data_IF_762660130386
#
_entry.id   IF_762660130386
#
_cell.length_a   1.000
_cell.length_b   1.000
_cell.length_c   1.000
_cell.angle_alpha   90.00
_cell.angle_beta   90.00
_cell.angle_gamma   90.00
#
_symmetry.space_group_name_H-M   'P 1'
#
loop_
_entity.id
_entity.type
_entity.pdbx_description
1 polymer ?
#
# COMPACT_ATOMS: atom_id res chain seq x y z
N UNK A 1 7.95 3.44 17.16
CA UNK A 1 6.25 4.21 17.07
C UNK A 1 4.92 3.25 15.82
N UNK A 2 3.87 3.48 16.50
CA UNK A 2 2.78 2.70 15.42
C UNK A 2 1.81 3.10 15.59
N UNK A 3 1.38 3.42 13.95
CA UNK A 3 0.18 4.63 13.65
C UNK A 3 -0.97 3.24 13.42
N UNK A 4 -2.64 4.36 13.76
CA UNK A 4 -3.59 3.21 13.07
C UNK A 4 -4.62 3.98 12.68
N UNK A 5 -4.66 4.31 11.05
CA UNK A 5 -5.71 4.42 10.47
C UNK A 5 -6.79 3.68 10.61
N UNK A 6 -8.42 3.99 11.00
CA UNK A 6 -9.25 3.51 10.83
C UNK A 6 -10.42 3.88 10.37
N UNK A 7 -11.46 2.79 9.68
CA UNK A 7 -12.44 3.70 9.36
C UNK A 7 -13.53 3.18 10.14
N UNK A 8 -14.83 4.26 10.39
CA UNK A 8 -15.74 3.97 11.81
C UNK A 8 -17.54 4.33 10.83
N UNK A 9 -18.09 3.25 11.01
CA UNK A 9 -19.29 2.80 10.74
C UNK A 9 -20.56 3.26 11.70
N UNK A 10 -21.71 3.23 10.97
CA UNK A 10 -22.70 3.56 11.80
C UNK A 10 -23.10 2.12 12.46
N UNK A 11 -23.08 0.97 11.62
CA UNK A 11 -23.37 -0.75 12.30
C UNK A 11 -24.57 -0.36 11.38
N UNK A 12 -25.36 -1.92 11.56
CA UNK A 12 -26.58 -2.04 11.19
C UNK A 12 -27.55 -2.05 11.75
N UNK A 13 -28.83 -0.95 11.24
CA UNK A 13 -29.77 -1.00 12.18
C UNK A 13 -29.42 0.02 13.25
N UNK A 14 -29.91 -0.08 13.98
CA UNK A 14 -29.98 0.74 15.01
C UNK A 14 -29.16 0.06 16.82
N UNK A 15 -28.26 -1.05 16.49
CA UNK A 15 -27.03 -1.50 16.87
C UNK A 15 -25.89 -1.26 16.28
N UNK A 16 -25.34 -1.03 17.03
CA UNK A 16 -23.64 -0.36 16.74
C UNK A 16 -22.30 -1.10 17.39
N UNK A 17 -23.22 -1.88 18.49
CA UNK A 17 -22.31 -2.53 19.42
C UNK A 17 -21.49 -3.58 18.19
N UNK A 18 -21.57 -4.52 17.33
CA UNK A 18 -20.96 -4.63 16.37
C UNK A 18 -19.55 -4.19 16.24
N UNK A 19 -19.64 -2.70 15.60
CA UNK A 19 -19.04 -2.29 14.88
C UNK A 19 -18.12 -1.42 16.47
N UNK A 20 -18.61 -1.03 17.43
CA UNK A 20 -17.90 -0.71 18.28
C UNK A 20 -16.70 -1.68 18.96
N UNK A 21 -17.17 -3.29 19.44
CA UNK A 21 -16.69 -4.19 19.31
C UNK A 21 -15.69 -4.65 18.39
N UNK A 22 -15.99 -4.39 16.93
CA UNK A 22 -14.70 -4.61 15.87
C UNK A 22 -13.71 -3.71 16.13
N UNK A 23 -13.97 -2.72 16.22
CA UNK A 23 -13.10 -1.71 16.37
C UNK A 23 -12.17 -1.37 17.68
N UNK A 24 -12.62 -1.72 19.05
CA UNK A 24 -12.22 -1.95 19.81
C UNK A 24 -11.29 -3.58 19.66
N UNK A 25 -11.30 -4.42 19.22
CA UNK A 25 -10.46 -5.41 18.98
C UNK A 25 -9.65 -4.79 18.35
N UNK A 26 -10.01 -4.51 17.26
CA UNK A 26 -8.80 -3.94 16.13
C UNK A 26 -7.83 -3.14 16.72
N UNK A 27 -8.27 -2.37 17.73
CA UNK A 27 -7.11 -1.53 18.70
C UNK A 27 -6.43 -2.14 19.53
N UNK A 28 -6.86 -2.58 20.00
CA UNK A 28 -6.09 -3.31 21.12
C UNK A 28 -5.27 -4.64 20.84
N UNK A 29 -5.47 -5.07 19.76
CA UNK A 29 -4.33 -6.15 18.94
C UNK A 29 -3.28 -5.43 18.63
N UNK A 30 -3.34 -4.34 17.70
CA UNK A 30 -2.50 -3.43 17.20
C UNK A 30 -1.71 -3.13 18.00
N UNK A 31 -2.60 -2.54 19.06
CA UNK A 31 -1.98 -1.51 20.35
C UNK A 31 -1.38 -0.30 19.51
N UNK A 32 -1.75 0.95 18.81
CA UNK A 32 -1.35 1.56 18.15
C UNK A 32 -0.90 2.85 19.03
N UNK A 33 0.01 3.48 19.41
CA UNK A 33 0.63 5.07 19.70
C UNK A 33 -0.44 6.18 19.45
N UNK A 34 -0.57 6.00 18.21
CA UNK A 34 -0.95 7.14 17.45
C UNK A 34 -2.74 6.71 16.57
N UNK A 35 -4.36 7.21 16.95
CA UNK A 35 -5.33 6.75 16.25
C UNK A 35 -5.74 7.87 15.36
N UNK A 36 -5.91 7.44 14.16
CA UNK A 36 -6.76 8.44 13.16
C UNK A 36 -8.21 7.47 12.78
N UNK A 37 -8.97 8.10 13.33
CA UNK A 37 -10.54 7.97 13.01
C UNK A 37 -11.04 8.55 11.93
N UNK A 38 -11.17 7.69 10.36
CA UNK A 38 -11.96 8.02 9.77
C UNK A 38 -13.59 8.01 9.97
N UNK A 39 -14.58 8.89 10.24
CA UNK A 39 -15.74 9.48 10.86
C UNK A 39 -16.57 9.75 9.63
N UNK A 40 -17.99 9.28 9.92
CA UNK A 40 -19.07 10.33 9.27
C UNK A 40 -19.86 11.43 10.64
N UNK A 41 -20.86 12.17 10.23
CA UNK A 41 -20.93 12.97 11.20
C UNK A 41 -22.27 12.09 12.12
N UNK A 42 -22.18 10.74 11.42
CA UNK A 42 -23.26 9.88 12.20
C UNK A 42 -22.45 9.06 13.07
N UNK A 43 -21.37 8.54 12.49
CA UNK A 43 -20.43 7.53 13.26
C UNK A 43 -19.32 7.99 13.93
N UNK A 44 -19.19 9.47 14.21
CA UNK A 44 -18.61 10.09 14.99
C UNK A 44 -18.63 9.63 16.58
N UNK A 45 -20.10 9.36 17.23
CA UNK A 45 -19.98 9.13 18.00
C UNK A 45 -20.12 7.63 18.31
N UNK A 46 -19.48 6.57 17.92
CA UNK A 46 -18.98 5.29 17.62
C UNK A 46 -17.52 5.44 17.87
N UNK A 47 -16.96 6.09 17.39
CA UNK A 47 -15.64 6.33 17.48
C UNK A 47 -14.92 7.01 19.18
N UNK A 48 -16.03 7.93 19.37
CA UNK A 48 -16.04 9.07 21.00
C UNK A 48 -15.98 7.62 21.74
N UNK A 49 -17.31 6.92 21.52
CA UNK A 49 -17.52 5.64 22.51
C UNK A 49 -16.59 4.88 22.41
N UNK A 50 -15.45 4.33 21.25
CA UNK A 50 -14.19 3.62 22.05
C UNK A 50 -13.26 3.96 22.59
N UNK A 51 -13.20 5.41 22.42
CA UNK A 51 -12.07 5.95 22.60
C UNK A 51 -12.13 6.06 24.17
N UNK A 52 -13.74 6.51 24.64
CA UNK A 52 -14.09 5.94 26.11
C UNK A 52 -14.12 4.60 26.66
N UNK A 53 -14.38 3.80 26.07
CA UNK A 53 -13.96 2.77 26.51
C UNK A 53 -13.05 1.52 26.73
N UNK A 54 -11.37 3.01 25.69
CA UNK A 54 -10.45 2.42 25.71
C UNK A 54 -9.70 3.08 26.62
N UNK A 55 -9.91 3.88 27.40
CA UNK A 55 -9.53 5.17 28.20
C UNK A 55 -8.43 5.97 27.23
N UNK A 56 -8.61 6.57 26.18
CA UNK A 56 -7.70 6.81 25.36
C UNK A 56 -7.50 8.18 25.72
N UNK A 57 -5.87 8.35 25.66
CA UNK A 57 -6.04 10.00 25.64
C UNK A 57 -6.18 10.83 25.02
N UNK A 58 -6.66 12.21 25.16
CA UNK A 58 -7.40 12.94 23.69
C UNK A 58 -6.05 13.45 23.11
N UNK A 59 -4.61 13.20 23.20
CA UNK A 59 -3.29 13.68 22.36
C UNK A 59 -3.24 12.08 21.77
N UNK A 60 -3.99 10.93 21.70
CA UNK A 60 -3.18 9.91 21.10
C UNK A 60 -4.20 9.63 19.58
N UNK A 61 -5.20 10.27 19.91
CA UNK A 61 -5.99 9.71 18.38
C UNK A 61 -6.29 11.36 17.73
N UNK A 62 -7.58 11.20 16.28
CA UNK A 62 -7.90 12.58 16.14
C UNK A 62 -8.55 11.58 15.01
N UNK A 63 -10.05 12.92 14.68
CA UNK A 63 -10.95 12.37 13.99
C UNK A 63 -11.01 13.09 12.62
N UNK A 64 -11.09 12.65 11.61
CA UNK A 64 -10.92 13.46 10.06
C UNK A 64 -12.46 12.72 9.88
N UNK A 65 -13.37 14.30 9.69
CA UNK A 65 -15.08 13.88 9.27
C UNK A 65 -14.80 13.84 7.88
N UNK A 66 -16.00 12.70 7.28
CA UNK A 66 -16.20 12.92 5.89
C UNK A 66 -17.55 13.42 5.84
N UNK A 67 -17.72 14.87 5.44
CA UNK A 67 -19.35 15.17 5.14
C UNK A 67 -20.03 14.48 4.77
N UNK A 68 -19.95 13.87 3.35
CA UNK A 68 -20.54 13.20 2.73
C UNK A 68 -20.07 11.92 2.82
N UNK A 69 -20.49 10.87 3.64
CA UNK A 69 -19.49 9.09 3.68
C UNK A 69 -19.63 8.27 2.20
N UNK A 70 -21.19 8.98 1.37
CA UNK A 70 -21.19 8.34 0.62
C UNK A 70 -20.30 8.77 -0.93
N UNK A 71 -19.32 9.96 -0.88
CA UNK A 71 -18.74 10.74 -1.60
C UNK A 71 -17.18 9.88 -1.70
N UNK A 72 -16.55 9.17 -2.20
CA UNK A 72 -15.15 8.85 -2.59
C UNK A 72 -14.23 9.57 -2.60
N UNK A 73 -14.31 11.01 -2.91
CA UNK A 73 -13.31 11.90 -3.35
C UNK A 73 -12.75 12.83 -2.09
N UNK A 74 -14.19 12.74 -0.85
CA UNK A 74 -14.31 13.64 0.30
C UNK A 74 -13.79 12.60 1.29
N UNK A 75 -14.02 11.31 1.09
CA UNK A 75 -13.27 10.45 1.91
C UNK A 75 -12.46 10.26 1.98
N UNK A 76 -11.43 10.34 0.61
CA UNK A 76 -10.05 9.68 0.04
C UNK A 76 -9.10 11.19 0.61
N UNK A 77 -9.64 12.22 0.52
CA UNK A 77 -9.21 14.05 0.68
C UNK A 77 -9.27 13.76 2.21
N UNK A 78 -10.31 13.84 3.46
CA UNK A 78 -9.84 13.15 4.82
C UNK A 78 -8.70 11.94 5.08
N UNK A 79 -8.96 11.13 4.19
CA UNK A 79 -8.16 9.81 4.90
C UNK A 79 -6.40 10.21 4.70
N UNK A 80 -6.23 10.78 3.57
CA UNK A 80 -5.08 12.00 3.04
C UNK A 80 -4.60 12.61 4.19
N UNK A 81 -5.50 13.53 4.79
CA UNK A 81 -5.30 14.74 6.15
C UNK A 81 -4.90 13.27 6.99
N UNK A 82 -5.59 12.35 7.46
CA UNK A 82 -5.30 11.37 8.65
C UNK A 82 -3.63 10.82 8.28
N UNK A 83 -3.23 10.39 7.33
CA UNK A 83 -2.04 10.00 6.95
C UNK A 83 -0.87 10.81 7.52
N UNK A 84 -1.31 12.13 6.96
CA UNK A 84 -0.46 13.10 7.39
C UNK A 84 -0.31 13.62 9.00
N UNK A 85 -1.24 13.74 9.14
CA UNK A 85 -1.64 13.71 10.84
C UNK A 85 -0.59 12.46 11.44
N UNK A 86 -0.78 11.46 11.19
CA UNK A 86 0.23 10.58 11.92
C UNK A 86 1.34 10.19 11.55
N UNK A 87 1.70 11.02 10.39
CA UNK A 87 3.24 11.84 9.79
C UNK A 87 3.78 12.53 10.60
N UNK A 88 2.85 13.70 10.65
CA UNK A 88 3.28 14.65 11.79
C UNK A 88 3.67 14.42 13.29
N UNK A 89 2.67 13.45 13.55
CA UNK A 89 2.93 12.93 15.30
C UNK A 89 4.17 12.25 15.25
N UNK A 90 4.80 11.70 14.01
CA UNK A 90 6.78 11.40 14.59
C UNK A 90 6.15 9.29 13.88
N UNK A 91 4.93 9.81 12.92
CA UNK A 91 4.92 7.65 13.10
C UNK A 91 5.24 8.00 11.67
N UNK A 92 6.42 7.37 10.89
CA UNK A 92 6.69 6.77 9.47
C UNK A 92 6.06 5.96 8.70
N UNK A 93 4.83 6.11 7.61
CA UNK A 93 4.41 5.60 7.16
C UNK A 93 4.23 4.44 7.02
N UNK A 94 5.42 3.50 6.93
CA UNK A 94 5.64 2.13 7.13
C UNK A 94 5.61 1.28 8.35
N UNK A 95 5.10 2.05 9.21
CA UNK A 95 4.27 1.76 10.69
C UNK A 95 2.98 2.08 10.59
N UNK A 96 2.18 2.49 10.08
CA UNK A 96 1.12 2.81 9.80
C UNK A 96 0.65 1.14 9.43
N UNK A 97 -0.78 1.19 9.84
CA UNK A 97 -1.58 0.43 9.43
C UNK A 97 -2.74 0.64 9.19
N UNK A 98 -3.83 0.46 8.23
CA UNK A 98 -4.83 0.81 7.65
C UNK A 98 -5.36 0.02 7.88
N UNK A 99 -6.91 0.03 8.82
CA UNK A 99 -8.11 -1.12 9.09
C UNK A 99 -9.26 -0.25 8.50
N UNK A 100 -9.67 -0.87 7.49
CA UNK A 100 -10.48 -0.74 6.72
C UNK A 100 -12.09 -1.64 7.23
N UNK A 101 -12.42 -2.39 8.02
CA UNK A 101 -13.13 -2.94 8.87
C UNK A 101 -14.59 -2.52 8.25
N UNK A 102 -14.63 -1.43 8.80
CA UNK A 102 -16.04 -0.48 8.57
C UNK A 102 -15.88 0.55 8.28
N UNK A 103 -16.95 1.27 8.47
CA UNK A 103 -17.57 2.75 7.71
C UNK A 103 -18.35 2.26 6.01
N UNK A 104 -18.46 3.10 4.80
CA UNK A 104 -19.58 3.22 4.19
C UNK A 104 -18.59 2.49 3.33
N UNK A 105 -18.46 1.96 2.18
CA UNK A 105 -17.65 0.96 1.02
C UNK A 105 -16.83 2.39 0.08
N UNK A 106 -17.59 3.81 0.46
CA UNK A 106 -16.35 4.64 -0.58
C UNK A 106 -15.34 5.12 0.76
N UNK A 107 -15.74 5.27 2.54
CA UNK A 107 -14.92 5.12 3.02
C UNK A 107 -13.83 4.31 3.46
N UNK A 108 -14.34 2.77 2.98
CA UNK A 108 -13.13 1.89 3.18
C UNK A 108 -12.50 1.69 2.11
N UNK A 109 -13.13 2.15 0.85
CA UNK A 109 -12.40 2.36 -0.30
C UNK A 109 -11.31 3.25 -0.24
N UNK A 110 -11.46 4.29 0.18
CA UNK A 110 -10.78 5.08 0.41
C UNK A 110 -9.45 5.53 1.22
N UNK A 111 -9.95 4.44 2.37
CA UNK A 111 -8.53 3.83 2.84
C UNK A 111 -7.51 3.14 2.00
N UNK A 112 -8.38 2.18 1.70
CA UNK A 112 -7.36 1.78 0.63
C UNK A 112 -6.48 1.68 -0.15
N UNK A 113 -7.08 3.18 -0.79
CA UNK A 113 -6.46 3.58 -1.81
C UNK A 113 -5.46 4.85 -1.45
N UNK A 114 -5.67 5.44 -0.63
CA UNK A 114 -4.97 6.40 0.10
C UNK A 114 -3.32 5.43 0.57
N UNK A 115 -3.77 4.55 1.42
CA UNK A 115 -2.53 3.55 2.03
C UNK A 115 -1.65 3.10 0.81
N UNK A 116 -2.41 2.63 -0.50
CA UNK A 116 -1.52 2.40 -1.70
C UNK A 116 -0.87 3.59 -2.34
N UNK A 117 -1.30 4.70 -2.24
CA UNK A 117 -0.77 5.84 -3.00
C UNK A 117 0.33 6.56 -2.14
N UNK A 118 0.23 6.47 -0.65
CA UNK A 118 1.40 7.01 0.20
C UNK A 118 2.58 5.84 0.73
N UNK A 119 2.13 4.60 0.04
CA UNK A 119 3.24 3.79 0.62
C UNK A 119 2.89 2.69 1.96
N UNK A 120 1.62 3.28 2.52
CA UNK A 120 1.66 1.91 3.79
C UNK A 120 1.14 0.62 3.75
N UNK A 121 1.94 -0.37 3.78
CA UNK A 121 2.31 -1.62 3.46
C UNK A 121 1.85 -2.79 4.08
N UNK A 122 0.83 -1.72 5.49
CA UNK A 122 -0.49 -2.56 6.36
C UNK A 122 -1.44 -2.73 6.20
N UNK A 123 -2.48 -3.19 5.59
CA UNK A 123 -3.63 -3.65 5.08
C UNK A 123 -4.45 -4.60 6.45
N UNK A 124 -5.46 -3.68 7.06
CA UNK A 124 -5.99 -4.72 8.29
C UNK A 124 -7.66 -5.00 7.92
N UNK A 125 -8.02 -5.94 8.33
CA UNK A 125 -9.53 -5.98 8.13
C UNK A 125 -9.80 -7.24 9.20
N UNK A 126 -10.98 -7.21 9.89
CA UNK A 126 -11.61 -7.83 10.85
C UNK A 126 -12.51 -8.34 10.23
N UNK A 127 -12.68 -9.80 9.88
CA UNK A 127 -12.76 -10.65 9.54
C UNK A 127 -14.11 -11.51 10.56
N UNK A 128 -15.39 -12.31 10.53
CA UNK A 128 -16.29 -13.18 11.17
C UNK A 128 -17.00 -13.79 10.59
N UNK A 129 -17.76 -14.67 11.07
CA UNK A 129 -18.67 -15.58 10.74
C UNK A 129 -19.96 -14.60 10.51
N UNK A 130 -20.73 -13.98 9.61
CA UNK A 130 -21.88 -13.46 9.84
C UNK A 130 -23.40 -13.83 9.95
N UNK A 131 -24.37 -13.32 10.75
CA UNK A 131 -25.21 -13.84 10.08
C UNK A 131 -26.46 -12.41 9.80
N UNK A 132 -27.56 -12.79 9.15
CA UNK A 132 -27.79 -11.61 9.04
C UNK A 132 -26.61 -10.07 8.78
N UNK A 133 -26.02 -9.97 7.59
CA UNK A 133 -25.07 -8.94 8.12
C UNK A 133 -24.04 -8.55 9.09
N UNK A 134 -24.89 -9.16 10.24
CA UNK A 134 -23.92 -8.48 11.90
C UNK A 134 -22.78 -9.59 12.26
N UNK A 135 -21.64 -9.41 12.56
CA UNK A 135 -20.86 -10.38 12.91
C UNK A 135 -20.93 -11.21 13.76
N UNK A 136 -20.68 -12.20 13.75
CA UNK A 136 -20.92 -12.94 15.08
C UNK A 136 -19.77 -13.07 16.36
N UNK A 137 -20.35 -12.62 17.32
CA UNK A 137 -19.42 -12.11 18.86
C UNK A 137 -18.75 -13.87 18.96
N UNK A 138 -17.11 -13.44 18.95
CA UNK A 138 -16.43 -14.86 19.14
C UNK A 138 -16.06 -15.42 18.40
N UNK A 139 -16.68 -14.96 17.01
CA UNK A 139 -15.71 -15.60 15.70
C UNK A 139 -14.60 -14.49 14.72
N UNK A 140 -14.94 -13.49 15.64
CA UNK A 140 -14.35 -12.65 14.97
C UNK A 140 -12.23 -12.75 14.68
N UNK A 141 -11.67 -12.65 13.82
CA UNK A 141 -10.19 -12.76 13.07
C UNK A 141 -9.69 -11.50 12.92
N UNK A 142 -8.71 -10.76 13.11
CA UNK A 142 -7.97 -9.76 12.17
C UNK A 142 -7.51 -10.38 11.47
N UNK A 143 -7.20 -9.96 10.60
CA UNK A 143 -6.49 -10.28 8.56
C UNK A 143 -5.79 -9.18 8.90
N UNK A 144 -3.98 -9.28 8.85
CA UNK A 144 -3.75 -7.90 8.40
C UNK A 144 -2.43 -8.64 7.05
N UNK A 145 -2.68 -7.95 6.03
CA UNK A 145 -1.71 -8.32 4.72
C UNK A 145 -1.14 -7.38 4.46
N UNK A 146 -0.38 -7.25 3.42
CA UNK A 146 0.78 -6.04 2.71
C UNK A 146 -0.41 -6.61 1.12
N UNK A 147 -0.38 -5.60 0.25
CA UNK A 147 -0.72 -5.61 -0.83
C UNK A 147 0.66 -5.83 -2.03
N UNK A 148 1.57 -6.94 -1.46
CA UNK A 148 3.26 -6.90 -2.03
C UNK A 148 2.61 -6.88 -3.75
N UNK A 149 2.09 -7.40 -3.99
CA UNK A 149 2.16 -8.01 -5.65
C UNK A 149 1.15 -6.30 -5.87
N UNK A 150 0.36 -5.62 -5.62
CA UNK A 150 -0.06 -4.17 -6.21
C UNK A 150 1.38 -3.31 -5.82
N UNK A 151 1.77 -3.26 -5.12
CA UNK A 151 3.14 -2.43 -4.92
C UNK A 151 3.91 -2.67 -5.68
N UNK A 152 4.33 -3.94 -6.18
CA UNK A 152 5.43 -4.87 -7.40
C UNK A 152 5.01 -3.93 -8.47
N UNK A 153 3.34 -3.86 -9.09
CA UNK A 153 2.87 -3.72 -10.63
C UNK A 153 3.78 -2.41 -10.61
N UNK A 154 3.31 -1.33 -9.55
CA UNK A 154 3.22 -0.17 -9.21
C UNK A 154 4.73 0.16 -9.66
N UNK A 155 5.97 -0.72 -9.19
CA UNK A 155 7.34 -0.30 -9.09
C UNK A 155 7.67 -0.46 -10.71
N UNK A 156 6.80 -1.30 -10.83
CA UNK A 156 7.31 -2.59 -12.35
C UNK A 156 6.84 -1.03 -13.63
N UNK A 157 5.52 -0.80 -13.74
CA UNK A 157 4.92 0.07 -14.34
C UNK A 157 5.85 1.34 -13.94
N UNK A 158 5.98 2.08 -13.01
CA UNK A 158 6.92 3.47 -12.88
C UNK A 158 8.46 3.12 -13.72
N UNK A 159 8.92 2.09 -12.86
CA UNK A 159 10.33 1.75 -13.78
C UNK A 159 10.78 1.87 -15.49
N UNK A 160 9.60 1.29 -15.72
CA UNK A 160 9.45 1.24 -17.40
C UNK A 160 8.99 2.38 -17.97
N UNK A 161 8.40 3.78 -17.20
CA UNK A 161 8.16 4.69 -17.36
C UNK A 161 9.51 6.02 -17.21
N UNK A 162 10.42 5.60 -16.28
CA UNK A 162 11.68 6.04 -15.95
C UNK A 162 12.81 5.83 -17.20
N UNK A 163 12.43 4.28 -17.62
CA UNK A 163 13.56 3.85 -18.89
C UNK A 163 13.26 4.27 -20.01
N UNK A 164 11.73 4.72 -20.66
CA UNK A 164 11.52 5.21 -21.64
C UNK A 164 11.76 6.88 -21.84
N UNK A 165 12.32 7.64 -20.50
CA UNK A 165 13.12 8.42 -20.18
C UNK A 165 14.38 8.73 -19.89
N UNK A 166 15.24 7.69 -20.44
CA UNK A 166 16.44 7.31 -20.14
C UNK A 166 16.82 7.63 -18.99
N UNK A 167 15.78 7.53 -17.92
CA UNK A 167 16.23 7.73 -16.44
C UNK A 167 16.72 6.10 -15.83
N UNK A 168 17.82 5.59 -15.99
CA UNK A 168 18.17 4.69 -15.63
C UNK A 168 18.25 3.95 -13.83
N UNK A 169 18.79 5.58 -13.40
CA UNK A 169 19.12 5.12 -11.58
C UNK A 169 17.77 5.25 -11.18
N UNK A 170 16.95 6.46 -11.57
CA UNK A 170 15.58 6.69 -10.96
C UNK A 170 14.50 5.11 -11.30
N UNK A 171 14.86 4.16 -12.21
CA UNK A 171 14.25 3.45 -12.43
C UNK A 171 15.03 2.14 -11.98
N UNK A 172 16.32 2.00 -11.63
CA UNK A 172 16.91 0.98 -10.88
C UNK A 172 16.25 1.51 -8.97
N UNK A 173 16.56 2.33 -8.61
CA UNK A 173 15.95 3.22 -7.63
C UNK A 173 14.82 2.06 -7.10
N UNK A 174 13.34 2.24 -7.68
CA UNK A 174 12.19 1.99 -8.08
C UNK A 174 12.51 0.54 -7.52
N UNK A 175 13.08 0.16 -8.35
CA UNK A 175 13.19 -1.38 -8.40
C UNK A 175 14.03 -1.98 -7.19
N UNK A 176 14.58 -1.10 -6.24
CA UNK A 176 14.86 -1.83 -5.06
C UNK A 176 14.00 -2.61 -4.04
N UNK A 177 12.71 -1.81 -3.79
CA UNK A 177 11.53 -2.38 -3.38
C UNK A 177 11.07 -3.88 -3.55
N UNK A 178 10.63 -4.22 -4.76
CA UNK A 178 10.31 -5.22 -5.49
C UNK A 178 11.64 -6.57 -5.44
N UNK A 179 12.87 -6.12 -5.46
CA UNK A 179 13.94 -6.84 -5.29
C UNK A 179 14.43 -7.38 -3.65
N UNK A 180 13.69 -6.97 -2.88
CA UNK A 180 13.99 -6.74 -1.56
C UNK A 180 12.83 -8.11 -0.98
N UNK A 181 11.85 -7.58 -1.42
CA UNK A 181 10.60 -9.06 -1.18
C UNK A 181 10.54 -9.91 -2.47
N UNK A 182 11.47 -10.25 -3.27
CA UNK A 182 11.76 -11.30 -4.10
C UNK A 182 11.65 -12.68 -3.48
N UNK A 183 11.49 -12.91 -2.68
CA UNK A 183 11.31 -14.15 -1.74
C UNK A 183 9.74 -14.30 -1.79
N UNK A 184 9.08 -13.51 -1.31
CA UNK A 184 7.75 -13.30 -1.38
C UNK A 184 6.52 -13.56 -2.79
N UNK A 185 8.01 -13.42 -3.85
CA UNK A 185 6.89 -13.04 -5.03
C UNK A 185 7.20 -14.79 -5.28
N UNK A 186 6.19 -14.90 -6.72
CA UNK A 186 6.25 -16.26 -7.53
C UNK A 186 7.81 -16.31 -8.28
N UNK A 187 8.18 -17.58 -8.57
CA UNK A 187 9.64 -17.69 -9.54
C UNK A 187 9.43 -16.54 -10.68
N UNK A 188 8.17 -16.63 -11.56
CA UNK A 188 7.72 -16.19 -12.53
C UNK A 188 8.46 -14.06 -12.38
N UNK A 189 7.51 -13.72 -11.44
CA UNK A 189 7.83 -12.63 -11.06
C UNK A 189 8.83 -12.13 -10.37
N UNK A 190 9.79 -12.93 -9.46
CA UNK A 190 11.13 -13.18 -9.23
C UNK A 190 11.76 -12.93 -10.68
N UNK A 191 11.93 -13.45 -11.64
CA UNK A 191 12.46 -13.83 -12.74
C UNK A 191 12.08 -12.24 -13.66
N UNK A 192 10.80 -11.74 -13.60
CA UNK A 192 10.63 -10.75 -14.68
C UNK A 192 11.41 -9.14 -13.89
N UNK A 193 11.73 -9.00 -12.29
CA UNK A 193 11.78 -8.01 -11.61
C UNK A 193 13.82 -8.31 -12.47
N UNK A 194 14.33 -8.90 -12.02
CA UNK A 194 15.59 -9.16 -12.54
C UNK A 194 15.61 -9.15 -13.70
N UNK A 195 15.15 -9.92 -14.95
CA UNK A 195 15.09 -9.22 -16.23
C UNK A 195 15.11 -7.45 -16.59
N UNK A 196 14.10 -6.87 -15.44
CA UNK A 196 13.91 -5.52 -15.87
C UNK A 196 15.48 -5.01 -15.38
N UNK A 197 15.58 -5.40 -14.25
CA UNK A 197 17.09 -5.22 -13.62
C UNK A 197 17.69 -4.67 -14.26
N UNK A 198 18.46 -5.91 -15.09
CA UNK A 198 19.47 -6.57 -15.73
C UNK A 198 19.52 -5.85 -17.70
N UNK A 199 18.04 -5.45 -17.74
CA UNK A 199 17.83 -4.59 -18.65
C UNK A 199 18.46 -2.93 -18.77
N UNK A 200 17.88 -2.62 -17.56
CA UNK A 200 18.19 -1.13 -17.19
C UNK A 200 19.52 -1.15 -17.03
N UNK A 201 20.27 -1.60 -16.21
CA UNK A 201 21.69 -1.51 -16.15
C UNK A 201 22.58 -1.88 -17.00
N UNK A 202 22.14 -2.68 -18.02
CA UNK A 202 23.05 -3.00 -19.53
C UNK A 202 22.74 -1.33 -20.31
N UNK A 203 21.41 -0.89 -20.54
CA UNK A 203 21.53 0.78 -20.86
C UNK A 203 22.13 1.59 -20.25
N UNK A 204 21.85 1.51 -18.60
CA UNK A 204 22.89 2.44 -18.31
C UNK A 204 24.43 2.48 -18.33
N UNK A 205 25.25 1.30 -18.44
CA UNK A 205 26.33 1.18 -18.40
C UNK A 205 26.91 1.88 -20.09
N UNK A 206 25.34 1.33 -21.18
CA UNK A 206 25.58 1.73 -22.81
C UNK A 206 25.95 3.56 -22.52
N UNK A 207 24.76 3.78 -22.26
CA UNK A 207 24.90 5.31 -21.89
C UNK A 207 26.26 5.98 -21.36
N UNK A 208 26.73 5.28 -20.27
CA UNK A 208 28.31 5.65 -19.76
C UNK A 208 29.25 5.17 -20.56
N UNK A 209 29.33 5.00 -21.82
CA UNK A 209 29.94 4.02 -22.86
C UNK A 209 30.59 3.42 -21.90
N UNK A 210 30.06 2.48 -21.10
CA UNK A 210 31.17 1.21 -20.37
C UNK A 210 30.33 0.14 -21.43
N UNK A 211 30.82 -0.43 -22.55
CA UNK A 211 30.01 -1.66 -23.36
C UNK A 211 30.37 -2.91 -23.49
N UNK A 212 31.41 -3.16 -22.25
CA UNK A 212 31.87 -4.17 -21.55
C UNK A 212 31.14 -4.45 -20.54
N UNK A 213 30.70 -4.13 -19.60
CA UNK A 213 29.85 -4.10 -18.69
C UNK A 213 28.77 -4.39 -19.34
N UNK A 214 27.84 -3.13 -19.89
CA UNK A 214 26.58 -3.31 -21.15
C UNK A 214 26.61 -5.05 -21.39
N UNK A 215 27.15 -5.11 -22.03
CA UNK A 215 27.83 -6.90 -22.74
C UNK A 215 27.31 -7.61 -21.78
N UNK A 216 28.04 -7.70 -20.46
CA UNK A 216 27.57 -8.99 -19.29
C UNK A 216 26.60 -8.57 -19.02
N UNK A 217 25.94 -8.00 -18.57
CA UNK A 217 24.57 -7.48 -18.39
C UNK A 217 23.36 -8.38 -19.09
N UNK A 218 23.89 -7.90 -20.42
CA UNK A 218 22.82 -8.72 -21.36
C UNK A 218 23.15 -10.04 -21.58
N UNK A 219 24.43 -10.57 -21.33
CA UNK A 219 24.83 -11.84 -21.80
C UNK A 219 24.33 -13.15 -20.24
N UNK A 220 23.94 -12.43 -18.98
CA UNK A 220 23.87 -12.88 -17.85
C UNK A 220 22.26 -13.97 -18.32
N UNK A 221 21.97 -12.92 -19.12
CA UNK A 221 20.40 -13.27 -19.30
C UNK A 221 19.90 -13.74 -20.81
N UNK A 222 20.84 -14.01 -21.42
CA UNK A 222 20.24 -14.85 -22.76
C UNK A 222 21.36 -15.53 -23.17
N UNK A 223 21.41 -16.61 -22.44
CA UNK A 223 22.31 -17.68 -23.15
C UNK A 223 21.62 -18.11 -24.76
N UNK A 224 23.20 -18.34 -25.43
CA UNK A 224 23.05 -18.12 -26.39
C UNK A 224 22.58 -19.18 -27.65
N UNK A 225 21.14 -18.75 -27.90
CA UNK A 225 20.48 -19.37 -28.71
C UNK A 225 20.04 -18.03 -30.31
N UNK A 226 20.58 -16.85 -29.58
CA UNK A 226 19.86 -16.04 -30.34
C UNK A 226 21.44 -15.02 -30.14
N UNK A 227 21.65 -14.31 -31.24
CA UNK A 227 23.41 -13.52 -31.31
C UNK A 227 22.97 -12.27 -30.97
N UNK A 228 23.77 -12.04 -29.63
CA UNK A 228 23.88 -10.81 -29.14
C UNK A 228 23.43 -9.54 -30.00
N UNK A 229 24.56 -9.73 -31.25
CA UNK A 229 24.16 -8.80 -31.77
C UNK A 229 22.54 -8.05 -33.04
N UNK A 230 21.86 -9.69 -33.03
CA UNK A 230 20.41 -9.43 -33.84
C UNK A 230 19.79 -8.72 -32.40
N UNK A 231 19.64 -9.22 -31.04
CA UNK A 231 18.38 -8.93 -30.01
C UNK A 231 19.01 -7.16 -29.96
N UNK A 232 20.53 -6.89 -29.66
CA UNK A 232 21.18 -5.51 -29.62
C UNK A 232 20.02 -4.68 -30.56
N UNK A 233 20.37 -4.98 -31.96
CA UNK A 233 20.00 -4.25 -33.23
C UNK A 233 18.37 -4.28 -33.28
N UNK A 234 17.63 -5.24 -32.29
CA UNK A 234 16.37 -5.00 -32.27
C UNK A 234 15.63 -3.94 -31.22
N UNK A 235 16.59 -4.15 -30.05
CA UNK A 235 16.09 -3.25 -29.02
C UNK A 235 17.02 -1.68 -29.10
N UNK A 236 17.95 -1.60 -29.97
CA UNK A 236 18.67 0.01 -30.60
C UNK A 236 17.66 0.36 -31.97
N UNK A 237 16.65 -0.80 -32.27
CA UNK A 237 15.40 -0.18 -33.14
C UNK A 237 14.27 -0.01 -32.71
N UNK A 238 13.83 -0.21 -31.16
CA UNK A 238 12.71 -0.17 -30.35
C UNK A 238 12.88 0.89 -29.29
N UNK A 239 14.11 1.51 -29.19
CA UNK A 239 14.87 2.13 -28.41
C UNK A 239 15.95 2.94 -28.54
N UNK A 240 16.20 3.82 -30.08
CA UNK A 240 17.16 4.42 -30.58
C UNK A 240 18.08 5.52 -29.59
N UNK A 241 19.18 5.31 -29.02
CA UNK A 241 20.02 6.46 -28.19
C UNK A 241 19.53 7.69 -29.39
N UNK A 242 19.52 8.89 -28.38
CA UNK A 242 19.52 10.31 -28.94
C UNK A 242 20.90 10.56 -29.25
#
# INVERSE_FOLDING_TARGET
MRGLLISVGTGIGDSPESIIHAIKLSIKEKNPERIAFLVSPQSKKNAEEVAKMLNLSENTFSFFEVSDPNDLDMAFSEAKKAINWLNSEGIPTEEVISDFTSGTKPMSSAIVLVSFLNNVERLSYVQGKRVKGIVVAGTERIITFSPILTFFEKCISQAKEYLKKYQYEAALKILKFPQTYKEILDEKEGKRVESLISLIRAYNYWDKFNHLYATGEFKKRYRPKVCVKSLAIKLLRAYPPK
#
